data_IF_033591866288
#
_entry.id   IF_033591866288
#
_cell.length_a   1.000
_cell.length_b   1.000
_cell.length_c   1.000
_cell.angle_alpha   90.00
_cell.angle_beta   90.00
_cell.angle_gamma   90.00
#
_symmetry.space_group_name_H-M   'P 1'
#
loop_
_entity.id
_entity.type
_entity.pdbx_description
1 polymer ?
#
# COMPACT_ATOMS: atom_id res chain seq x y z
N UNK A 1 -9.80 30.78 6.42
CA UNK A 1 -9.35 30.22 5.25
C UNK A 1 -9.12 28.88 5.53
N UNK A 2 -7.95 28.61 6.11
CA UNK A 2 -7.51 27.39 6.30
C UNK A 2 -8.62 26.36 6.47
N UNK A 3 -8.93 26.42 7.57
CA UNK A 3 -10.17 25.95 8.33
C UNK A 3 -11.00 25.43 7.24
N UNK A 4 -11.67 26.26 6.66
CA UNK A 4 -12.44 25.60 5.06
C UNK A 4 -11.32 24.07 3.90
N UNK A 5 -10.71 24.94 3.79
CA UNK A 5 -9.55 23.87 2.93
C UNK A 5 -9.33 22.94 3.63
N UNK A 6 -9.59 22.66 5.19
CA UNK A 6 -9.63 21.19 5.77
C UNK A 6 -10.70 20.85 5.78
N UNK A 7 -11.54 21.14 5.82
CA UNK A 7 -12.90 20.91 5.59
C UNK A 7 -13.48 20.29 4.24
N UNK A 8 -12.75 20.61 2.84
CA UNK A 8 -12.77 20.24 1.66
C UNK A 8 -12.02 19.29 1.62
N UNK A 9 -10.56 18.93 1.94
CA UNK A 9 -9.91 17.98 2.10
C UNK A 9 -10.65 16.74 3.01
N UNK A 10 -11.10 16.92 3.86
CA UNK A 10 -11.95 16.35 4.72
C UNK A 10 -13.27 15.21 3.45
N UNK A 11 -13.72 16.15 2.74
CA UNK A 11 -14.82 15.57 2.20
C UNK A 11 -14.05 14.83 1.08
N UNK A 12 -13.18 15.28 0.26
CA UNK A 12 -12.46 14.42 -0.26
C UNK A 12 -12.03 12.99 0.38
N UNK A 13 -11.64 12.75 1.68
CA UNK A 13 -11.62 11.42 2.15
C UNK A 13 -12.94 11.01 1.75
N UNK A 14 -14.16 11.45 2.66
CA UNK A 14 -15.03 10.57 2.45
C UNK A 14 -15.16 10.71 1.18
N UNK A 15 -15.27 10.64 0.33
CA UNK A 15 -15.63 10.59 -1.28
C UNK A 15 -14.52 9.63 -1.86
N UNK A 16 -13.06 9.39 -1.60
CA UNK A 16 -12.33 8.90 -2.00
C UNK A 16 -12.94 6.89 -1.12
N UNK A 17 -13.38 7.34 0.11
CA UNK A 17 -13.34 6.01 1.05
C UNK A 17 -15.26 5.69 0.25
N UNK A 18 -15.79 6.40 0.20
CA UNK A 18 -16.98 6.13 -0.78
C UNK A 18 -17.27 5.34 -1.74
N UNK A 19 -16.20 5.99 -2.54
CA UNK A 19 -15.78 5.19 -4.02
C UNK A 19 -15.12 3.92 -3.53
N UNK A 20 -14.36 3.80 -3.20
CA UNK A 20 -13.59 2.27 -2.96
C UNK A 20 -14.76 1.54 -2.29
N UNK A 21 -15.51 1.70 -1.37
CA UNK A 21 -16.38 0.87 -0.52
C UNK A 21 -17.68 0.65 -1.96
N UNK A 22 -18.33 1.49 -2.84
CA UNK A 22 -19.20 1.37 -3.70
C UNK A 22 -18.61 1.01 -5.03
N UNK A 23 -17.75 0.82 -5.37
CA UNK A 23 -16.85 0.23 -6.67
C UNK A 23 -17.17 -1.62 -5.87
N UNK A 24 -16.37 -1.63 -4.62
CA UNK A 24 -16.57 -3.13 -3.87
C UNK A 24 -17.49 -3.88 -4.16
N UNK A 25 -18.45 -3.19 -3.41
CA UNK A 25 -19.82 -3.43 -3.44
C UNK A 25 -20.84 -4.33 -4.51
N UNK A 26 -20.26 -3.03 -5.62
CA UNK A 26 -20.67 -3.22 -7.01
C UNK A 26 -20.09 -4.42 -7.56
N UNK A 27 -18.99 -4.74 -7.22
CA UNK A 27 -18.07 -5.76 -7.81
C UNK A 27 -17.40 -5.42 -8.87
N UNK A 28 -17.39 -4.26 -9.05
CA UNK A 28 -17.14 -3.72 -10.33
C UNK A 28 -15.08 -3.33 -9.96
N UNK A 29 -14.78 -3.47 -8.83
CA UNK A 29 -13.17 -2.98 -8.92
C UNK A 29 -12.92 -3.93 -6.93
N UNK A 30 -11.91 -5.08 -6.88
CA UNK A 30 -11.60 -5.42 -6.07
C UNK A 30 -11.15 -4.30 -4.48
N UNK A 31 -11.80 -4.80 -3.39
CA UNK A 31 -11.48 -3.49 -2.61
C UNK A 31 -9.97 -3.22 -2.43
N UNK A 32 -9.49 -4.44 -2.23
CA UNK A 32 -8.01 -4.52 -2.27
C UNK A 32 -6.89 -4.23 -3.82
N UNK A 33 -7.90 -3.85 -4.85
CA UNK A 33 -7.10 -3.95 -5.96
C UNK A 33 -5.98 -2.76 -6.02
N UNK A 34 -4.84 -2.77 -7.14
CA UNK A 34 -3.60 -1.86 -7.02
C UNK A 34 -4.61 -0.56 -7.27
N UNK A 35 -5.21 -0.18 -7.62
CA UNK A 35 -6.53 0.78 -8.14
C UNK A 35 -6.42 1.53 -6.29
N UNK A 36 -7.10 0.40 -5.41
CA UNK A 36 -7.50 0.96 -4.37
C UNK A 36 -6.57 1.18 -3.38
N UNK A 37 -5.77 0.42 -3.52
CA UNK A 37 -4.44 0.72 -2.73
C UNK A 37 -3.86 2.00 -3.04
N UNK A 38 -3.55 2.39 -4.39
CA UNK A 38 -3.37 3.67 -4.62
C UNK A 38 -4.73 4.82 -4.17
N UNK A 39 -5.53 4.68 -4.52
CA UNK A 39 -6.53 5.38 -3.80
C UNK A 39 -6.35 5.50 -1.78
N UNK A 40 -5.98 4.41 -1.41
CA UNK A 40 -5.60 4.62 -0.10
C UNK A 40 -4.63 5.39 0.37
N UNK A 41 -3.36 5.00 -0.29
CA UNK A 41 -2.26 6.02 0.23
C UNK A 41 -2.46 7.19 -0.05
N UNK A 42 -2.69 7.90 -1.36
CA UNK A 42 -3.36 9.16 -1.64
C UNK A 42 -4.37 9.53 -0.33
N UNK A 43 -5.22 8.72 -0.35
CA UNK A 43 -5.96 9.11 1.11
C UNK A 43 -5.18 9.83 2.19
N UNK A 44 -4.22 8.87 2.57
CA UNK A 44 -3.32 9.01 4.00
C UNK A 44 -2.27 9.95 3.55
N UNK A 45 -1.74 10.17 2.67
CA UNK A 45 -0.57 10.85 2.62
C UNK A 45 -1.08 12.39 2.22
N UNK A 46 -1.79 11.93 0.97
CA UNK A 46 -2.30 13.72 1.35
C UNK A 46 -3.66 14.04 1.40
N UNK A 47 -4.32 13.38 1.44
CA UNK A 47 -5.78 14.05 1.66
C UNK A 47 -6.10 13.84 3.63
N UNK A 48 -5.67 12.98 3.96
CA UNK A 48 -5.59 13.05 5.29
C UNK A 48 -4.75 13.65 6.16
N UNK A 49 -3.78 13.83 5.82
CA UNK A 49 -2.49 14.32 6.04
C UNK A 49 -3.02 16.22 5.83
N UNK A 50 -3.24 16.36 5.02
CA UNK A 50 -3.61 17.73 4.99
C UNK A 50 -5.14 18.17 5.66
N UNK A 51 -5.81 17.44 5.89
CA UNK A 51 -7.16 17.50 6.32
C UNK A 51 -6.63 18.34 8.31
N UNK A 52 -5.72 17.09 8.48
CA UNK A 52 -5.08 16.98 10.08
C UNK A 52 -4.35 18.70 10.20
N UNK A 53 -3.21 18.28 9.25
CA UNK A 53 -2.74 19.66 9.52
C UNK A 53 -3.48 21.43 9.38
N UNK A 54 -4.21 21.03 8.35
CA UNK A 54 -5.14 22.33 8.11
C UNK A 54 -6.29 22.53 9.80
N UNK A 55 -6.76 21.62 9.62
CA UNK A 55 -7.64 22.11 11.12
C UNK A 55 -7.37 22.05 11.96
N UNK A 56 -5.89 21.50 12.23
CA UNK A 56 -5.27 21.50 13.95
C UNK A 56 -4.49 22.96 13.82
N UNK A 57 -4.38 23.78 12.76
CA UNK A 57 -3.55 24.39 12.45
C UNK A 57 -1.80 23.72 12.88
N UNK A 58 -1.45 22.68 12.55
CA UNK A 58 -0.09 22.18 12.81
C UNK A 58 0.75 21.58 11.70
N UNK A 59 1.47 22.73 11.04
CA UNK A 59 1.76 22.90 9.70
C UNK A 59 3.49 22.06 9.88
N UNK A 60 3.37 21.13 11.00
CA UNK A 60 4.40 20.98 11.32
C UNK A 60 5.91 21.57 10.82
N UNK A 61 7.22 21.12 10.13
CA UNK A 61 8.64 21.68 10.12
C UNK A 61 8.23 23.14 9.21
N UNK A 62 7.16 23.02 8.35
CA UNK A 62 6.71 24.22 7.42
C UNK A 62 6.50 25.68 7.89
N UNK A 63 6.88 25.88 7.94
CA UNK A 63 6.09 27.60 8.02
C UNK A 63 5.68 28.10 7.10
N UNK A 64 3.69 28.18 6.58
CA UNK A 64 3.51 28.27 5.37
C UNK A 64 3.16 30.26 6.09
N UNK A 65 3.47 30.75 5.06
CA UNK A 65 3.04 32.19 5.46
C UNK A 65 1.25 32.08 4.87
N UNK A 66 1.17 31.72 4.05
CA UNK A 66 -0.20 31.82 3.71
C UNK A 66 -1.05 30.10 3.37
N UNK A 67 -1.36 29.88 4.49
CA UNK A 67 -1.58 28.13 4.85
C UNK A 67 -2.70 27.64 3.90
N UNK A 68 -3.99 28.96 3.85
CA UNK A 68 -5.26 28.97 3.08
C UNK A 68 -5.27 28.90 1.78
N UNK A 69 -4.13 29.73 1.09
CA UNK A 69 -3.85 29.71 -0.56
C UNK A 69 -3.11 28.29 -0.75
N UNK A 70 -1.91 28.08 -0.36
CA UNK A 70 -1.20 27.06 -0.12
C UNK A 70 -1.86 25.87 -0.09
N UNK A 71 -2.70 25.73 0.76
CA UNK A 71 -3.84 24.41 0.89
C UNK A 71 -4.80 24.44 -0.14
N UNK A 72 -5.52 25.20 -0.53
CA UNK A 72 -6.25 25.78 -1.81
C UNK A 72 -5.54 25.20 -3.15
N UNK A 73 -4.14 25.58 -3.41
CA UNK A 73 -3.92 25.27 -4.28
C UNK A 73 -3.73 23.67 -4.71
N UNK A 74 -3.13 23.07 -3.56
CA UNK A 74 -3.29 21.74 -2.97
C UNK A 74 -3.97 20.83 -3.26
N UNK A 75 -5.24 21.83 -2.67
CA UNK A 75 -6.53 21.13 -2.92
C UNK A 75 -6.85 20.61 -4.22
N UNK A 76 -6.74 22.16 -4.92
CA UNK A 76 -6.69 21.83 -6.53
C UNK A 76 -6.35 20.93 -7.61
N UNK A 77 -5.19 20.62 -7.46
CA UNK A 77 -4.08 19.90 -7.91
C UNK A 77 -4.14 18.37 -7.36
N UNK A 78 -4.66 17.98 -6.25
CA UNK A 78 -5.09 16.72 -5.50
C UNK A 78 -6.00 16.54 -6.34
N UNK A 79 -7.28 17.14 -6.73
CA UNK A 79 -8.49 16.79 -7.34
C UNK A 79 -8.30 15.89 -8.78
N UNK A 80 -7.25 17.44 -9.39
CA UNK A 80 -7.08 17.66 -10.58
C UNK A 80 -6.09 15.95 -10.95
N UNK A 81 -5.62 15.52 -10.06
CA UNK A 81 -4.47 14.20 -10.10
C UNK A 81 -5.80 13.00 -10.29
N UNK A 82 -6.39 13.16 -9.12
CA UNK A 82 -7.47 12.16 -8.67
C UNK A 82 -8.22 12.02 -10.15
N UNK A 83 -8.53 12.68 -10.70
CA UNK A 83 -9.48 13.06 -12.25
C UNK A 83 -8.60 12.51 -13.46
N UNK A 84 -7.63 12.81 -13.34
CA UNK A 84 -6.69 12.21 -14.05
C UNK A 84 -6.24 10.70 -13.79
N UNK A 85 -6.18 10.25 -12.70
CA UNK A 85 -5.43 9.00 -12.67
C UNK A 85 -6.67 8.11 -12.95
N UNK A 86 -8.02 8.09 -12.50
CA UNK A 86 -9.20 7.63 -12.55
C UNK A 86 -9.54 7.53 -13.84
N UNK A 87 -9.51 8.44 -14.61
CA UNK A 87 -9.79 8.55 -15.87
C UNK A 87 -8.83 7.32 -16.76
N UNK A 88 -7.27 8.20 -16.36
CA UNK A 88 -6.37 7.31 -16.58
C UNK A 88 -6.91 6.14 -16.60
N UNK A 89 -7.23 5.56 -15.32
CA UNK A 89 -7.33 4.25 -15.07
C UNK A 89 -7.93 3.17 -15.66
N UNK A 90 -9.14 3.87 -16.24
CA UNK A 90 -10.39 3.32 -17.07
C UNK A 90 -9.81 3.30 -18.71
N UNK A 91 -9.31 3.95 -18.82
CA UNK A 91 -8.78 3.96 -20.34
C UNK A 91 -7.65 3.03 -20.77
N UNK A 92 -6.86 2.53 -19.69
CA UNK A 92 -5.43 1.69 -19.80
C UNK A 92 -5.82 0.42 -19.80
N UNK A 93 -5.20 0.05 -21.18
CA UNK A 93 -4.66 -1.88 -21.14
C UNK A 93 -4.21 -2.25 -20.75
N UNK A 94 -3.15 -1.43 -20.23
CA UNK A 94 -1.88 -1.89 -18.95
C UNK A 94 -2.98 -2.32 -18.09
N UNK A 95 -3.47 -0.86 -17.15
CA UNK A 95 -4.37 -1.52 -16.01
C UNK A 95 -5.10 -2.42 -15.68
N UNK A 96 -6.03 -2.39 -17.16
CA UNK A 96 -7.08 -3.73 -17.02
C UNK A 96 -6.14 -5.05 -17.12
N UNK A 97 -4.90 -5.14 -17.78
CA UNK A 97 -3.96 -6.17 -18.00
C UNK A 97 -3.41 -6.39 -16.48
N UNK A 98 -3.71 -5.74 -15.79
CA UNK A 98 -3.10 -5.83 -14.25
C UNK A 98 -3.68 -5.95 -13.40
N UNK A 99 -5.06 -5.35 -13.42
CA UNK A 99 -6.05 -5.95 -12.37
C UNK A 99 -6.78 -7.29 -12.73
N UNK A 100 -6.99 -7.48 -14.17
CA UNK A 100 -6.83 -8.92 -14.59
C UNK A 100 -6.37 -10.00 -14.05
N UNK A 101 -4.75 -9.44 -14.54
CA UNK A 101 -3.78 -10.79 -14.17
C UNK A 101 -3.91 -11.37 -12.68
N UNK A 102 -4.41 -10.80 -11.42
CA UNK A 102 -4.49 -11.52 -10.34
C UNK A 102 -5.26 -12.14 -10.42
N UNK A 103 -6.44 -12.76 -11.54
CA UNK A 103 -7.27 -13.88 -11.68
C UNK A 103 -6.99 -15.08 -12.32
N UNK A 104 -5.83 -14.69 -13.57
CA UNK A 104 -5.20 -16.03 -14.36
C UNK A 104 -4.42 -16.75 -13.51
N UNK A 105 -4.59 -17.90 -12.81
CA UNK A 105 -3.90 -18.79 -12.06
C UNK A 105 -2.45 -19.03 -13.04
N UNK A 106 -1.83 -18.60 -12.80
CA UNK A 106 -0.39 -19.12 -12.94
C UNK A 106 0.12 -19.97 -12.07
N UNK A 107 0.12 -21.04 -11.68
CA UNK A 107 0.96 -21.95 -11.20
C UNK A 107 2.01 -21.75 -10.76
N UNK A 108 2.71 -20.46 -9.93
CA UNK A 108 4.06 -20.32 -9.40
C UNK A 108 4.36 -21.27 -8.18
N UNK A 109 5.22 -22.30 -8.36
CA UNK A 109 5.68 -23.18 -7.44
C UNK A 109 5.94 -21.93 -6.43
N UNK A 110 5.33 -22.66 -4.91
CA UNK A 110 5.94 -22.12 -3.28
C UNK A 110 7.54 -22.00 -3.66
N UNK A 111 8.27 -22.86 -3.54
CA UNK A 111 9.47 -22.49 -4.08
C UNK A 111 10.36 -21.19 -4.79
N UNK A 112 9.44 -21.52 -6.03
CA UNK A 112 9.78 -19.97 -6.47
C UNK A 112 9.13 -18.99 -5.94
N UNK A 113 8.09 -18.71 -5.52
CA UNK A 113 8.08 -17.42 -4.69
C UNK A 113 8.58 -17.09 -2.90
N UNK A 114 9.23 -18.21 -2.84
CA UNK A 114 10.17 -17.92 -1.65
C UNK A 114 11.75 -17.42 -2.47
N UNK A 115 12.24 -17.59 -3.19
CA UNK A 115 13.27 -17.34 -3.83
C UNK A 115 12.97 -16.19 -4.37
N UNK A 116 11.67 -15.52 -4.98
CA UNK A 116 11.45 -14.35 -5.59
C UNK A 116 11.71 -13.15 -3.98
N UNK A 117 10.77 -14.12 -2.93
CA UNK A 117 11.06 -12.90 -1.80
C UNK A 117 12.29 -12.45 -1.16
N UNK A 118 13.13 -13.73 -1.21
CA UNK A 118 14.60 -13.52 -1.01
C UNK A 118 14.97 -12.67 -1.84
N UNK A 119 15.02 -12.58 -3.03
CA UNK A 119 15.45 -11.79 -4.28
C UNK A 119 15.36 -10.68 -3.89
N UNK A 120 14.00 -10.04 -3.56
CA UNK A 120 13.42 -8.78 -3.35
C UNK A 120 14.00 -8.50 -2.24
N UNK A 121 14.23 -9.17 -0.85
CA UNK A 121 14.79 -8.41 0.18
C UNK A 121 16.18 -8.38 -0.44
N UNK A 122 17.29 -9.14 -1.31
CA UNK A 122 18.76 -8.57 -1.63
C UNK A 122 18.49 -7.36 -2.21
N UNK A 123 17.53 -7.47 -2.92
CA UNK A 123 17.59 -5.86 -4.21
C UNK A 123 16.78 -4.73 -3.26
N UNK A 124 16.19 -4.86 -2.24
CA UNK A 124 15.67 -4.02 -0.94
C UNK A 124 16.81 -3.30 -0.08
N UNK A 125 17.76 -4.32 0.06
CA UNK A 125 19.22 -4.18 0.98
C UNK A 125 19.82 -3.21 0.23
N UNK A 126 19.90 -3.38 -1.31
CA UNK A 126 21.27 -2.62 -2.11
C UNK A 126 20.17 -1.70 -2.18
N UNK A 127 19.25 -1.65 -2.30
CA UNK A 127 18.31 0.37 -1.94
C UNK A 127 19.03 0.90 -1.19
N UNK A 128 18.67 0.08 0.16
CA UNK A 128 18.74 0.64 1.05
C UNK A 128 19.66 1.43 1.79
N UNK A 129 21.11 0.68 1.56
CA UNK A 129 22.72 0.78 2.28
C UNK A 129 23.57 0.82 1.00
N UNK A 130 23.95 0.40 -0.12
CA UNK A 130 24.70 1.27 -0.79
C UNK A 130 24.47 2.14 -1.87
N UNK A 131 23.19 1.68 -2.33
CA UNK A 131 22.23 3.38 -3.31
C UNK A 131 21.91 4.28 -2.50
N UNK A 132 21.97 4.29 -0.92
CA UNK A 132 21.45 5.03 0.09
C UNK A 132 22.23 6.46 0.03
N UNK A 133 23.54 6.04 0.14
CA UNK A 133 24.51 6.84 0.09
C UNK A 133 25.04 7.30 -1.19
N UNK A 134 24.51 7.46 -2.41
CA UNK A 134 23.80 8.36 -3.01
C UNK A 134 23.91 9.92 -3.00
N UNK A 135 24.18 10.85 -3.31
CA UNK A 135 23.48 12.39 -3.27
C UNK A 135 22.18 12.46 -3.93
N UNK A 136 21.57 13.12 -3.26
CA UNK A 136 19.85 13.40 -3.80
C UNK A 136 19.13 11.76 -4.10
N UNK A 137 19.77 10.57 -4.07
CA UNK A 137 19.09 9.10 -4.22
C UNK A 137 18.64 8.71 -2.95
N UNK A 138 19.04 9.31 -2.25
CA UNK A 138 19.02 8.35 -0.58
C UNK A 138 17.61 8.34 0.07
N UNK A 139 16.82 9.30 -0.14
CA UNK A 139 15.22 9.56 -0.30
C UNK A 139 14.59 8.04 -0.71
N UNK A 140 14.64 8.80 -1.98
CA UNK A 140 13.98 7.64 -3.26
C UNK A 140 14.33 6.40 -3.14
N UNK A 141 15.74 6.05 -2.91
CA UNK A 141 15.94 4.46 -2.53
C UNK A 141 15.54 3.78 -1.45
N UNK A 142 15.54 4.71 -0.48
CA UNK A 142 14.90 3.94 1.27
C UNK A 142 13.33 3.87 0.98
N UNK A 143 12.65 4.56 0.12
CA UNK A 143 11.09 4.27 0.11
C UNK A 143 11.02 3.46 -0.66
N UNK A 144 11.93 3.02 -1.50
CA UNK A 144 11.76 1.58 -2.41
C UNK A 144 11.95 0.73 -1.92
N UNK A 145 13.05 0.66 -1.32
CA UNK A 145 13.56 -0.44 -0.28
C UNK A 145 12.28 -0.88 0.84
N UNK A 146 12.03 0.13 1.81
CA UNK A 146 10.58 0.09 2.54
C UNK A 146 9.91 -1.16 1.97
N UNK A 147 9.30 -0.44 0.19
CA UNK A 147 8.20 -0.86 -0.43
C UNK A 147 8.42 -2.54 -0.65
N UNK A 148 9.90 -2.70 -1.05
CA UNK A 148 10.32 -4.19 -1.44
C UNK A 148 10.66 -4.76 -0.39
N UNK A 149 10.62 -4.38 0.86
CA UNK A 149 10.61 -5.08 2.25
C UNK A 149 9.44 -5.86 2.18
N UNK A 150 8.07 -4.49 2.63
CA UNK A 150 6.77 -5.37 2.44
C UNK A 150 6.57 -6.08 1.79
N UNK A 151 7.12 -6.03 0.46
CA UNK A 151 6.44 -6.76 -0.64
C UNK A 151 7.17 -8.15 -0.75
N UNK A 152 8.51 -8.46 -0.34
CA UNK A 152 8.87 -9.88 0.57
C UNK A 152 7.96 -10.39 1.11
N UNK A 153 7.49 -9.72 2.87
CA UNK A 153 6.48 -9.93 3.94
C UNK A 153 5.27 -10.98 2.86
N UNK A 154 4.83 -9.98 2.00
CA UNK A 154 3.59 -10.42 1.77
C UNK A 154 3.80 -11.52 0.61
N UNK A 155 4.56 -11.92 -0.01
CA UNK A 155 4.68 -12.94 -0.98
C UNK A 155 5.31 -13.97 -0.03
N UNK A 156 6.39 -13.93 1.05
CA UNK A 156 6.38 -14.87 2.20
C UNK A 156 5.27 -15.62 3.04
N UNK A 157 3.73 -14.45 3.04
CA UNK A 157 2.68 -14.96 3.80
C UNK A 157 2.27 -15.47 3.02
N UNK A 158 2.21 -15.10 1.84
CA UNK A 158 1.36 -15.71 0.52
C UNK A 158 1.84 -17.22 0.42
N UNK A 159 3.06 -17.51 0.24
CA UNK A 159 3.43 -19.01 0.19
C UNK A 159 3.08 -19.66 1.37
N UNK A 160 3.01 -19.10 2.21
CA UNK A 160 3.26 -20.13 4.18
C UNK A 160 1.32 -20.24 3.46
N UNK A 161 0.75 -18.87 3.68
CA UNK A 161 -1.03 -19.55 3.51
C UNK A 161 -1.31 -20.43 2.40
N UNK A 162 -0.78 -20.89 1.67
CA UNK A 162 -0.86 -21.88 0.32
C UNK A 162 -0.54 -23.21 0.86
N UNK A 163 0.44 -23.37 1.86
CA UNK A 163 0.24 -24.56 2.43
C UNK A 163 1.23 -24.47 3.97
N UNK A 164 -0.17 -24.43 5.09
CA UNK A 164 -0.01 -23.72 6.15
C UNK A 164 0.69 -24.53 7.16
N UNK A 165 0.47 -26.21 6.83
CA UNK A 165 1.05 -27.04 7.67
C UNK A 165 2.67 -27.50 7.15
N UNK A 166 2.88 -26.87 6.05
CA UNK A 166 4.42 -27.43 5.95
C UNK A 166 5.44 -26.08 6.65
N UNK A 167 6.12 -26.51 7.83
CA UNK A 167 6.92 -26.12 8.31
C UNK A 167 8.31 -24.98 7.59
N UNK A 168 8.78 -25.45 6.73
CA UNK A 168 9.34 -25.06 5.77
C UNK A 168 8.96 -23.99 5.33
N UNK A 169 7.83 -23.29 4.84
CA UNK A 169 7.10 -22.33 4.54
C UNK A 169 6.67 -21.33 6.03
N UNK A 170 6.41 -21.81 7.02
CA UNK A 170 6.05 -21.35 8.15
C UNK A 170 7.55 -20.71 8.51
N UNK A 171 8.76 -21.27 8.73
CA UNK A 171 9.81 -20.58 9.08
C UNK A 171 10.31 -19.88 8.27
N UNK A 172 10.43 -20.13 6.97
CA UNK A 172 10.85 -19.09 5.32
C UNK A 172 10.73 -17.65 5.91
N UNK A 173 8.52 -17.46 6.69
CA UNK A 173 8.04 -16.32 6.33
C UNK A 173 8.24 -15.86 7.66
N UNK A 174 8.64 -16.70 9.26
CA UNK A 174 9.39 -15.44 10.14
C UNK A 174 10.74 -15.13 10.06
N UNK A 175 11.26 -15.91 9.42
CA UNK A 175 12.96 -15.72 8.90
C UNK A 175 12.77 -14.31 7.84
N UNK A 176 11.73 -14.38 7.06
CA UNK A 176 11.49 -12.84 6.22
C UNK A 176 11.09 -11.82 7.22
N UNK A 177 10.33 -12.02 7.87
CA UNK A 177 9.20 -11.16 8.76
C UNK A 177 10.63 -10.60 9.85
N UNK A 178 11.53 -11.36 10.09
CA UNK A 178 12.40 -10.73 11.28
C UNK A 178 13.21 -9.79 10.87
N UNK A 179 13.83 -10.57 9.41
CA UNK A 179 14.97 -10.01 8.48
C UNK A 179 14.70 -8.93 8.17
N UNK A 180 13.41 -8.33 7.60
CA UNK A 180 12.56 -7.02 7.34
C UNK A 180 12.17 -5.97 8.04
N UNK A 181 11.93 -6.87 9.26
CA UNK A 181 12.13 -5.76 10.27
C UNK A 181 13.23 -5.38 11.08
N UNK A 182 13.80 -5.97 11.11
CA UNK A 182 15.18 -5.16 11.88
C UNK A 182 16.03 -4.36 10.48
N UNK A 183 15.68 -4.63 9.28
CA UNK A 183 16.16 -3.85 8.07
C UNK A 183 15.49 -3.04 8.24
N UNK A 184 13.93 -2.63 8.59
CA UNK A 184 13.04 -1.24 8.61
C UNK A 184 13.56 -0.63 9.71
N UNK A 185 13.44 -1.05 10.78
CA UNK A 185 13.97 -0.54 12.17
C UNK A 185 14.70 0.05 12.27
N UNK A 186 16.01 -0.31 11.49
CA UNK A 186 17.27 0.54 11.09
C UNK A 186 17.56 1.58 10.78
N UNK A 187 15.94 2.64 10.44
CA UNK A 187 15.93 3.56 9.24
C UNK A 187 15.06 4.56 10.15
N UNK A 188 15.36 6.02 9.40
CA UNK A 188 14.21 6.79 10.54
C UNK A 188 13.12 6.59 10.51
N UNK A 189 12.19 6.30 9.55
CA UNK A 189 10.96 5.85 9.38
C UNK A 189 10.35 4.78 10.59
N UNK A 190 10.75 3.78 10.98
CA UNK A 190 10.84 2.78 11.39
C UNK A 190 9.54 2.05 12.06
N UNK A 191 8.91 2.82 12.75
CA UNK A 191 7.75 2.49 12.90
C UNK A 191 6.36 2.32 11.98
N UNK A 192 6.80 3.81 11.29
CA UNK A 192 5.62 3.71 10.11
C UNK A 192 5.83 2.72 8.80
N UNK A 193 6.87 2.19 8.57
CA UNK A 193 7.23 1.03 7.68
C UNK A 193 6.78 -0.60 8.45
N UNK A 194 7.01 -0.52 9.53
CA UNK A 194 6.74 -1.89 10.11
C UNK A 194 5.03 -2.14 10.04
N UNK A 195 4.44 -0.96 10.35
CA UNK A 195 3.44 -1.23 10.20
C UNK A 195 2.75 -1.57 8.65
N UNK A 196 3.61 -0.95 7.61
CA UNK A 196 3.44 -1.48 6.30
C UNK A 196 3.59 -3.48 6.18
N UNK A 197 4.35 -3.57 7.14
CA UNK A 197 4.74 -5.21 7.09
C UNK A 197 3.01 -5.43 7.50
N UNK A 198 3.02 -5.46 8.29
CA UNK A 198 1.28 -5.50 8.94
C UNK A 198 0.26 -5.69 8.01
N UNK A 199 0.23 -4.13 7.24
CA UNK A 199 -0.42 -4.70 5.81
C UNK A 199 -0.46 -5.62 4.60
N UNK A 200 1.15 -5.68 4.63
CA UNK A 200 1.25 -6.57 3.19
C UNK A 200 0.99 -8.05 3.94
N UNK A 201 1.17 -8.72 5.27
CA UNK A 201 0.55 -9.98 5.80
C UNK A 201 -1.20 -10.05 5.48
N UNK A 202 -1.83 -8.75 5.89
CA UNK A 202 -3.16 -8.65 5.67
C UNK A 202 -3.21 -8.61 4.43
N UNK A 203 -3.01 -8.27 3.59
CA UNK A 203 -3.33 -8.75 2.08
C UNK A 203 -3.08 -10.02 1.35
N UNK A 204 -2.05 -10.32 1.85
CA UNK A 204 -1.42 -11.84 1.70
C UNK A 204 -2.36 -12.61 1.55
N UNK A 205 -3.13 -12.72 3.13
CA UNK A 205 -3.61 -13.56 3.94
C UNK A 205 -5.56 -13.07 3.24
N UNK A 206 -5.70 -12.06 3.06
CA UNK A 206 -7.10 -11.81 1.89
C UNK A 206 -6.85 -12.25 0.82
N UNK A 207 -5.75 -12.17 0.45
CA UNK A 207 -5.89 -12.84 -1.68
C UNK A 207 -5.85 -14.43 -1.17
N UNK A 208 -4.96 -15.06 -0.03
CA UNK A 208 -4.65 -16.36 -0.04
C UNK A 208 -5.65 -17.15 0.31
N UNK A 209 -7.24 -16.64 1.23
CA UNK A 209 -8.42 -16.45 1.19
C UNK A 209 -9.35 -16.70 -0.16
N UNK A 210 -9.11 -15.59 -0.46
CA UNK A 210 -9.97 -15.62 -1.86
C UNK A 210 -10.30 -16.52 -3.00
N UNK A 211 -8.70 -17.12 -3.01
CA UNK A 211 -8.53 -17.99 -3.93
C UNK A 211 -8.32 -19.42 -3.28
N UNK A 212 -8.74 -19.66 -2.32
CA UNK A 212 -9.07 -21.02 -1.64
C UNK A 212 -10.49 -22.12 -1.40
N UNK A 213 -11.13 -21.53 -1.60
CA UNK A 213 -12.65 -22.17 -1.44
C UNK A 213 -14.04 -21.02 -1.11
N UNK A 214 -14.48 -21.23 -1.88
CA UNK A 214 -15.84 -20.69 -2.09
C UNK A 214 -16.77 -20.92 -0.77
N UNK A 215 -16.39 -21.28 0.28
CA UNK A 215 -16.89 -21.86 1.34
C UNK A 215 -16.07 -20.85 2.39
N UNK A 216 -14.55 -20.91 2.43
CA UNK A 216 -13.60 -20.08 2.86
C UNK A 216 -13.57 -18.52 3.04
N UNK A 217 -14.04 -18.15 1.45
CA UNK A 217 -14.75 -16.69 1.37
C UNK A 217 -16.12 -16.51 1.75
N UNK A 218 -17.25 -17.06 2.02
CA UNK A 218 -18.24 -17.49 3.02
C UNK A 218 -17.90 -16.24 4.33
N UNK A 219 -17.22 -17.63 5.15
CA UNK A 219 -16.74 -16.91 6.37
C UNK A 219 -16.26 -15.44 6.83
N UNK A 220 -15.19 -15.20 5.64
CA UNK A 220 -14.59 -13.67 5.71
C UNK A 220 -15.60 -12.87 5.38
N UNK A 221 -16.08 -13.00 4.39
CA UNK A 221 -17.61 -12.38 4.18
C UNK A 221 -18.02 -11.57 5.03
N UNK A 222 -18.46 -12.46 6.26
CA UNK A 222 -19.59 -12.62 7.10
C UNK A 222 -18.58 -11.40 8.11
N UNK A 223 -17.25 -11.99 8.60
CA UNK A 223 -16.62 -11.08 9.46
C UNK A 223 -16.37 -10.08 9.03
N UNK A 224 -16.15 -9.05 8.11
CA UNK A 224 -15.56 -7.80 7.49
C UNK A 224 -17.17 -6.82 6.79
N UNK A 225 -18.37 -7.31 7.79
CA UNK A 225 -20.03 -7.11 7.51
C UNK A 225 -20.10 -6.58 8.83
#
# INVERSE_FOLDING_TARGET
>A
MAFLVGLLFLGQCIWIIRRMVVDAVRKDVELLSVRNMFLLGFLNFVSASATTSLLLGDYGLMRLDTPGFTGLLMFALSCAFLFLFLRHWRRSRIADRISRYGFRERIVSNIGLIATAWAVVGVGFLCRFPLAVIPFLGIVTSIIAAGMFNAAVGIGAWAWMRQPLNPVFGLNFVGLLLVCSVLLLAGAFGRREVLGLLISVAFAAYWARFRFSDTAGLGVRVAVV
#
